data_IF_168640592542
#
_entry.id   IF_168640592542
#
_cell.length_a   1.000
_cell.length_b   1.000
_cell.length_c   1.000
_cell.angle_alpha   90.00
_cell.angle_beta   90.00
_cell.angle_gamma   90.00
#
_symmetry.space_group_name_H-M   'P 1'
#
loop_
_entity.id
_entity.type
_entity.pdbx_description
1 polymer ?
#
# COMPACT_ATOMS: atom_id res chain seq x y z
N UNK A 1 -18.59 -11.30 8.59
CA UNK A 1 -18.71 -12.28 7.59
C UNK A 1 -17.44 -12.14 6.83
N UNK A 2 -17.03 -12.91 6.35
CA UNK A 2 -15.80 -13.26 5.27
C UNK A 2 -17.09 -12.78 3.60
N UNK A 3 -16.65 -11.78 3.51
CA UNK A 3 -16.67 -11.50 1.75
C UNK A 3 -16.14 -11.77 0.67
N UNK A 4 -17.23 -12.58 0.04
CA UNK A 4 -16.54 -13.41 -0.93
C UNK A 4 -16.79 -12.49 -2.18
N UNK A 5 -15.76 -11.41 -2.76
CA UNK A 5 -15.66 -11.35 -3.84
C UNK A 5 -15.21 -12.31 -5.31
N UNK A 6 -16.13 -12.17 -6.32
CA UNK A 6 -15.80 -13.00 -7.46
C UNK A 6 -15.32 -11.94 -8.62
N UNK A 7 -14.07 -12.25 -8.73
CA UNK A 7 -13.27 -11.74 -9.91
C UNK A 7 -13.10 -12.61 -11.07
N UNK A 8 -12.99 -11.73 -12.64
CA UNK A 8 -12.68 -12.35 -13.49
C UNK A 8 -11.26 -12.92 -14.09
N UNK A 9 -11.01 -14.02 -14.14
CA UNK A 9 -9.50 -14.29 -14.59
C UNK A 9 -8.92 -13.36 -14.69
N UNK A 10 -7.53 -12.99 -14.18
CA UNK A 10 -6.70 -12.71 -13.70
C UNK A 10 -5.14 -13.16 -14.52
N UNK A 11 -4.76 -12.34 -15.55
CA UNK A 11 -3.19 -12.69 -16.20
C UNK A 11 -2.24 -12.39 -14.72
N UNK A 12 -1.53 -13.87 -14.05
CA UNK A 12 -0.38 -13.57 -13.82
C UNK A 12 0.82 -12.74 -14.21
N UNK A 13 1.66 -11.81 -13.59
CA UNK A 13 2.55 -11.43 -14.10
C UNK A 13 4.02 -11.43 -12.77
N UNK A 14 4.88 -11.50 -13.18
CA UNK A 14 6.25 -11.26 -12.25
C UNK A 14 7.04 -10.28 -13.31
N UNK A 15 7.19 -9.26 -12.31
CA UNK A 15 7.28 -7.87 -12.43
C UNK A 15 8.70 -7.58 -11.92
N UNK A 16 9.76 -7.80 -12.71
CA UNK A 16 11.28 -7.21 -12.29
C UNK A 16 11.00 -5.94 -11.53
N UNK A 17 11.38 -5.18 -9.93
CA UNK A 17 11.17 -4.53 -9.77
C UNK A 17 12.55 -3.82 -8.60
N UNK A 18 13.72 -4.91 -8.75
CA UNK A 18 15.42 -4.66 -8.56
C UNK A 18 16.01 -5.69 -9.61
N UNK A 19 17.40 -5.79 -9.76
CA UNK A 19 18.27 -6.56 -9.85
C UNK A 19 17.54 -7.82 -9.35
N UNK A 20 17.30 -8.80 -9.99
CA UNK A 20 16.92 -10.54 -9.79
C UNK A 20 15.49 -10.04 -8.60
N UNK A 21 14.88 -9.05 -8.41
CA UNK A 21 13.96 -8.95 -7.35
C UNK A 21 12.66 -8.93 -8.10
N UNK A 22 11.92 -9.90 -7.81
CA UNK A 22 10.57 -9.65 -8.77
C UNK A 22 9.45 -9.82 -7.72
N UNK A 23 8.07 -9.13 -8.40
CA UNK A 23 7.16 -9.11 -7.55
C UNK A 23 5.65 -9.86 -7.99
N UNK A 24 5.07 -10.49 -8.01
CA UNK A 24 3.53 -10.77 -8.30
C UNK A 24 2.73 -9.88 -8.27
N UNK A 25 2.00 -9.81 -9.68
CA UNK A 25 1.07 -8.96 -9.56
C UNK A 25 -0.23 -9.89 -10.64
N UNK A 26 -1.39 -9.52 -10.20
CA UNK A 26 -2.68 -9.76 -11.37
C UNK A 26 -3.37 -8.88 -11.63
N UNK A 27 -3.20 -9.02 -13.07
CA UNK A 27 -3.64 -8.28 -14.35
C UNK A 27 -4.72 -8.33 -14.99
N UNK A 28 -5.74 -7.45 -14.49
CA UNK A 28 -6.83 -7.69 -15.52
C UNK A 28 -7.23 -6.26 -16.40
N UNK A 29 -7.72 -7.08 -17.34
CA UNK A 29 -7.31 -6.15 -18.42
C UNK A 29 -8.92 -5.92 -19.63
N UNK A 30 -9.12 -4.52 -19.78
CA UNK A 30 -10.32 -4.09 -20.22
C UNK A 30 -9.48 -4.40 -21.76
N UNK A 31 -10.93 -4.30 -22.95
CA UNK A 31 -10.72 -5.33 -24.26
C UNK A 31 -9.71 -3.58 -24.92
N UNK A 32 -9.51 -2.81 -24.41
CA UNK A 32 -8.70 -1.63 -24.92
C UNK A 32 -8.06 -1.33 -23.88
N UNK A 33 -6.99 -2.24 -23.71
CA UNK A 33 -5.79 -1.54 -22.37
C UNK A 33 -5.58 -0.72 -22.67
N UNK A 34 -4.99 -0.17 -23.86
CA UNK A 34 -4.24 0.83 -23.72
C UNK A 34 -5.12 2.20 -23.14
N UNK A 35 -6.34 2.35 -24.09
CA UNK A 35 -7.06 3.45 -23.53
C UNK A 35 -7.49 3.60 -21.96
N UNK A 36 -7.79 2.49 -21.56
CA UNK A 36 -8.77 2.08 -20.10
C UNK A 36 -7.51 2.55 -19.00
N UNK A 37 -8.45 3.52 -18.09
CA UNK A 37 -7.50 3.95 -16.70
C UNK A 37 -7.11 2.87 -16.05
N UNK A 38 -6.21 2.61 -15.63
CA UNK A 38 -5.29 1.45 -15.25
C UNK A 38 -5.43 2.06 -13.85
N UNK A 39 -5.93 1.03 -12.98
CA UNK A 39 -5.73 1.02 -11.38
C UNK A 39 -4.38 0.27 -10.86
N UNK A 40 -3.44 0.43 -10.23
CA UNK A 40 -2.72 0.05 -9.36
C UNK A 40 -2.66 -0.47 -8.45
N UNK A 41 -3.01 -1.05 -7.33
CA UNK A 41 -3.08 -1.08 -6.05
C UNK A 41 -2.54 -1.98 -5.29
N UNK A 42 -1.90 -0.92 -3.98
CA UNK A 42 -1.09 -1.74 -3.96
C UNK A 42 -1.54 -1.46 -1.96
N UNK A 43 -1.11 -3.07 -1.26
CA UNK A 43 -1.95 -3.51 -0.04
C UNK A 43 -0.86 -3.48 1.41
N UNK A 44 -1.52 -3.60 2.02
CA UNK A 44 -1.22 -3.01 3.67
C UNK A 44 0.00 -3.94 4.21
N UNK A 45 0.10 -3.78 5.70
CA UNK A 45 1.33 -4.44 6.58
C UNK A 45 0.90 -6.00 6.33
N UNK A 46 1.63 -7.27 6.20
CA UNK A 46 0.90 -8.53 5.68
C UNK A 46 -0.12 -8.24 5.15
N UNK A 47 -0.71 -7.87 4.03
CA UNK A 47 -1.78 -8.16 2.78
C UNK A 47 -0.67 -8.89 1.71
N UNK A 48 -1.74 -9.12 1.14
CA UNK A 48 -1.29 -9.66 -0.23
C UNK A 48 -2.33 -9.13 -1.25
N UNK A 49 -2.34 -9.81 -2.97
CA UNK A 49 -3.60 -9.01 -3.80
C UNK A 49 -4.67 -9.49 -3.42
N UNK A 50 -4.92 -10.60 -2.57
CA UNK A 50 -6.30 -11.53 -2.05
C UNK A 50 -6.88 -10.44 -1.20
N UNK A 51 -6.16 -9.94 -0.27
CA UNK A 51 -6.82 -8.89 0.62
C UNK A 51 -8.11 -8.47 -0.06
N UNK A 52 -9.50 -7.89 0.86
CA UNK A 52 -10.46 -8.63 0.98
C UNK A 52 -11.02 -6.86 0.10
N UNK A 53 -10.58 -5.32 0.59
CA UNK A 53 -9.90 -4.50 -0.08
C UNK A 53 -10.03 -4.39 -1.34
N UNK A 54 -8.54 -5.21 -1.44
CA UNK A 54 -7.63 -5.40 -2.91
C UNK A 54 -8.52 -5.59 -3.91
N UNK A 55 -9.72 -6.59 -3.40
CA UNK A 55 -10.69 -7.41 -4.61
C UNK A 55 -11.67 -6.57 -4.63
N UNK A 56 -12.18 -5.79 -3.89
CA UNK A 56 -13.12 -4.73 -3.88
C UNK A 56 -13.27 -4.12 -4.46
N UNK A 57 -11.57 -2.96 -4.80
CA UNK A 57 -11.56 -1.82 -5.42
C UNK A 57 -11.18 -2.44 -6.62
N UNK A 58 -10.81 -4.12 -6.99
CA UNK A 58 -10.84 -4.04 -8.25
C UNK A 58 -12.23 -4.37 -9.12
N UNK A 59 -12.54 -5.28 -8.23
CA UNK A 59 -14.35 -4.90 -8.82
C UNK A 59 -14.62 -3.83 -9.19
N UNK A 60 -14.63 -2.97 -8.58
CA UNK A 60 -15.11 -1.67 -8.68
C UNK A 60 -14.87 -0.88 -9.71
N UNK A 61 -13.80 -0.81 -9.94
CA UNK A 61 -12.42 -0.51 -11.37
C UNK A 61 -12.99 -1.03 -12.48
N UNK A 62 -13.30 -2.38 -12.39
CA UNK A 62 -13.31 -3.62 -13.24
C UNK A 62 -15.09 -2.88 -13.71
N UNK A 63 -15.80 -2.96 -12.90
CA UNK A 63 -17.22 -2.66 -13.04
C UNK A 63 -17.18 -0.79 -13.90
N UNK A 64 -16.28 -0.07 -13.39
CA UNK A 64 -15.99 1.44 -14.30
C UNK A 64 -15.00 1.11 -15.43
N UNK A 65 -15.06 0.11 -16.02
CA UNK A 65 -14.30 -0.06 -17.12
C UNK A 65 -12.84 -0.06 -17.04
N UNK A 66 -12.39 0.22 -16.41
CA UNK A 66 -10.91 0.35 -15.80
C UNK A 66 -9.95 -0.99 -15.75
N UNK A 67 -8.53 -1.13 -16.07
CA UNK A 67 -7.77 -1.85 -16.01
C UNK A 67 -6.98 -1.63 -14.48
N UNK A 68 -6.70 -3.02 -14.31
CA UNK A 68 -6.65 -3.38 -12.54
C UNK A 68 -5.73 -4.34 -12.59
N UNK A 69 -4.49 -3.44 -11.65
CA UNK A 69 -2.74 -4.49 -11.36
C UNK A 69 -3.11 -4.32 -10.00
N UNK A 70 -3.07 -5.71 -9.34
CA UNK A 70 -3.60 -6.20 -7.72
C UNK A 70 -1.99 -6.16 -7.72
N UNK A 71 -0.86 -5.71 -6.94
CA UNK A 71 0.68 -5.92 -6.68
C UNK A 71 0.66 -6.33 -4.85
N UNK A 72 1.53 -7.74 -5.69
CA UNK A 72 1.96 -7.97 -3.96
C UNK A 72 3.47 -7.47 -3.67
N UNK A 73 3.60 -6.47 -3.14
CA UNK A 73 4.76 -6.28 -2.53
C UNK A 73 5.81 -6.94 -2.21
N UNK A 74 7.25 -7.09 -1.83
CA UNK A 74 7.85 -8.16 -2.27
C UNK A 74 8.05 -9.52 -1.12
N UNK A 75 7.95 -10.39 -1.66
CA UNK A 75 7.93 -11.73 -0.87
C UNK A 75 6.22 -11.75 -0.30
N UNK A 76 5.67 -11.46 -0.66
CA UNK A 76 4.08 -11.13 -0.09
C UNK A 76 3.16 -12.28 -1.45
N UNK A 77 2.09 -12.75 -0.99
CA UNK A 77 1.29 -13.04 -2.18
C UNK A 77 2.01 -14.21 -2.37
N UNK A 78 2.76 -15.56 -1.84
CA UNK A 78 3.24 -16.74 -1.51
C UNK A 78 4.45 -16.24 -2.48
N UNK A 79 5.26 -15.37 -2.72
CA UNK A 79 6.54 -14.67 -3.16
C UNK A 79 7.77 -15.20 -2.21
N UNK A 80 7.42 -15.34 -0.49
CA UNK A 80 9.03 -15.60 0.01
C UNK A 80 9.98 -15.91 -0.47
N UNK A 81 10.29 -17.19 -1.32
CA UNK A 81 10.95 -17.99 -2.06
C UNK A 81 11.63 -17.06 -3.23
N UNK A 82 11.46 -15.96 -3.80
CA UNK A 82 11.50 -15.67 -4.45
C UNK A 82 13.22 -14.61 -4.44
N UNK A 83 13.44 -14.11 -3.30
CA UNK A 83 14.40 -13.12 -3.06
C UNK A 83 15.04 -13.23 -1.72
N UNK A 84 15.96 -12.97 -0.93
CA UNK A 84 16.81 -13.19 0.08
C UNK A 84 16.17 -11.66 0.37
N UNK A 85 15.34 -11.09 0.68
CA UNK A 85 15.01 -9.45 0.64
C UNK A 85 13.77 -9.66 1.94
N UNK A 86 13.56 -8.40 2.52
CA UNK A 86 12.50 -8.01 3.10
C UNK A 86 11.54 -7.01 2.51
N UNK A 87 10.68 -7.06 2.30
CA UNK A 87 9.63 -5.93 2.16
C UNK A 87 9.38 -4.81 3.18
N UNK A 88 9.36 -3.53 2.93
CA UNK A 88 9.52 -2.55 3.96
C UNK A 88 8.77 -1.03 3.46
N UNK A 89 8.05 -0.19 4.28
CA UNK A 89 7.67 1.18 3.35
C UNK A 89 8.42 2.01 2.96
N UNK A 90 9.61 1.86 2.70
CA UNK A 90 10.73 2.51 1.88
C UNK A 90 10.54 2.57 0.02
N UNK A 91 9.89 0.56 0.04
CA UNK A 91 9.97 0.21 -1.08
C UNK A 91 9.04 0.94 -2.43
N UNK A 92 8.64 2.36 -2.68
CA UNK A 92 8.33 3.19 -3.47
C UNK A 92 8.60 3.06 -4.84
N UNK A 93 10.04 2.52 -4.92
CA UNK A 93 10.86 2.61 -5.99
C UNK A 93 10.20 0.90 -6.93
N UNK A 94 9.98 -0.10 -6.68
CA UNK A 94 8.58 -1.35 -6.55
C UNK A 94 7.71 -0.94 -6.97
N UNK A 95 6.86 0.12 -6.43
CA UNK A 95 5.52 0.69 -7.26
C UNK A 95 5.75 1.45 -8.28
N UNK A 96 7.10 2.12 -8.51
CA UNK A 96 7.25 2.59 -9.52
C UNK A 96 7.41 1.77 -10.56
N UNK A 97 8.52 0.93 -10.12
CA UNK A 97 8.54 0.10 -11.48
C UNK A 97 8.01 -0.82 -11.89
N UNK A 98 6.44 -1.75 -11.15
CA UNK A 98 5.44 -1.96 -11.47
C UNK A 98 5.18 -0.64 -12.90
N UNK A 99 4.35 0.34 -12.42
CA UNK A 99 3.99 1.60 -13.06
C UNK A 99 5.05 1.74 -14.00
N UNK A 100 6.19 1.71 -14.44
CA UNK A 100 6.85 1.51 -15.77
C UNK A 100 6.60 -0.02 -16.77
N UNK A 101 6.53 -1.11 -15.87
CA UNK A 101 6.48 -2.20 -16.98
C UNK A 101 5.02 -2.38 -17.20
N UNK A 102 4.22 -1.77 -16.68
CA UNK A 102 2.54 -1.67 -17.38
C UNK A 102 2.62 -0.49 -19.00
N UNK A 103 3.37 0.33 -18.47
CA UNK A 103 3.44 1.72 -19.49
C UNK A 103 4.44 0.75 -20.46
N UNK A 104 5.24 0.61 -20.22
CA UNK A 104 6.97 -0.79 -21.50
C UNK A 104 5.58 -1.18 -22.10
N UNK A 105 5.33 -2.31 -21.23
CA UNK A 105 5.06 -3.87 -21.94
C UNK A 105 3.30 -3.70 -22.45
N UNK A 106 2.57 -2.83 -21.94
CA UNK A 106 1.18 -3.04 -22.22
C UNK A 106 0.31 -1.49 -22.64
N UNK A 107 1.57 -0.73 -22.99
CA UNK A 107 0.98 0.51 -23.65
C UNK A 107 0.04 1.18 -23.04
N UNK A 108 0.05 1.12 -22.00
CA UNK A 108 -0.81 2.06 -20.76
C UNK A 108 -0.70 3.23 -20.75
N UNK A 109 -1.19 4.35 -21.15
CA UNK A 109 -1.49 5.79 -21.65
C UNK A 109 -1.98 6.56 -20.58
N UNK A 110 -2.70 5.94 -19.23
CA UNK A 110 -3.42 6.93 -18.51
C UNK A 110 -3.45 5.66 -16.95
N UNK A 111 -2.76 6.16 -15.59
CA UNK A 111 -2.93 5.24 -14.71
C UNK A 111 -3.13 6.04 -13.28
N UNK A 112 -3.62 5.04 -12.21
CA UNK A 112 -3.90 6.08 -11.28
C UNK A 112 -2.99 4.96 -9.96
N UNK A 113 -2.63 5.20 -9.02
CA UNK A 113 -1.79 4.15 -7.72
C UNK A 113 -2.92 4.54 -6.58
N UNK A 114 -3.34 3.12 -6.15
CA UNK A 114 -3.95 3.07 -4.71
C UNK A 114 -3.14 2.81 -3.71
N UNK A 115 -3.66 2.97 -2.47
CA UNK A 115 -2.98 2.24 -1.53
C UNK A 115 -3.88 2.33 -0.50
N UNK A 116 -3.30 1.04 0.72
CA UNK A 116 -3.79 0.94 1.78
C UNK A 116 -3.34 0.91 2.72
N UNK A 117 -3.30 1.84 4.34
CA UNK A 117 -2.22 1.88 5.18
C UNK A 117 -0.98 1.70 5.05
N UNK A 118 0.15 1.11 4.99
CA UNK A 118 2.00 0.92 4.36
C UNK A 118 1.58 0.74 3.19
N UNK A 119 0.70 0.38 2.30
CA UNK A 119 0.65 0.86 0.70
C UNK A 119 0.17 2.12 -0.09
N UNK A 120 -0.65 3.13 1.32
CA UNK A 120 -0.79 3.93 1.12
C UNK A 120 0.64 4.82 1.33
N UNK A 121 1.17 4.59 2.44
CA UNK A 121 2.43 5.14 2.01
C UNK A 121 3.21 4.90 1.12
N UNK A 122 3.37 3.90 0.65
CA UNK A 122 4.25 3.30 -0.54
C UNK A 122 3.81 4.29 -1.62
N UNK A 123 2.25 4.46 -2.09
CA UNK A 123 1.73 5.22 -3.14
C UNK A 123 2.28 6.82 -2.73
N UNK A 124 1.74 7.20 -1.99
CA UNK A 124 2.19 8.69 -1.35
C UNK A 124 3.71 8.78 -1.56
N UNK A 125 4.31 8.17 -0.78
CA UNK A 125 5.85 8.44 -0.93
C UNK A 125 6.11 7.96 -2.86
N UNK A 126 5.58 7.28 -3.11
CA UNK A 126 6.08 7.00 -5.26
C UNK A 126 5.52 8.86 -5.59
N UNK A 127 4.49 8.99 -5.47
CA UNK A 127 4.01 10.00 -6.00
C UNK A 127 4.62 11.43 -6.41
N UNK A 128 4.97 11.59 -4.22
CA UNK A 128 6.07 12.54 -4.11
C UNK A 128 6.85 12.71 -4.47
N UNK A 129 7.96 11.50 -4.75
CA UNK A 129 8.68 11.39 -5.16
C UNK A 129 9.44 11.76 -6.52
N UNK A 130 8.31 11.35 -7.20
CA UNK A 130 8.24 11.70 -8.61
C UNK A 130 8.09 13.13 -8.66
N UNK A 131 7.43 13.99 -7.64
CA UNK A 131 6.78 15.06 -7.97
C UNK A 131 5.99 15.78 -9.48
N UNK A 132 6.79 16.83 -9.95
CA UNK A 132 6.45 17.22 -11.20
C UNK A 132 7.19 16.36 -12.37
N UNK A 133 8.03 15.64 -11.96
CA UNK A 133 8.95 14.84 -13.08
C UNK A 133 8.36 13.42 -13.31
N UNK A 134 7.30 13.64 -12.82
CA UNK A 134 6.47 11.79 -12.96
C UNK A 134 6.09 11.58 -14.28
N UNK A 135 5.98 10.18 -14.75
CA UNK A 135 5.61 10.00 -15.96
C UNK A 135 4.14 10.96 -16.36
N UNK A 136 3.91 10.81 -17.65
CA UNK A 136 2.71 11.39 -18.15
C UNK A 136 1.61 10.91 -18.01
N UNK A 137 2.07 9.22 -17.84
CA UNK A 137 0.44 8.75 -18.03
C UNK A 137 -0.31 8.41 -16.69
N UNK A 138 1.09 9.41 -15.38
CA UNK A 138 0.78 9.08 -14.15
C UNK A 138 -1.13 10.34 -13.60
N UNK A 139 -1.71 9.70 -13.22
CA UNK A 139 -3.11 10.81 -13.52
C UNK A 139 -3.72 10.98 -11.88
N UNK A 140 -3.30 10.36 -10.96
CA UNK A 140 -4.05 10.39 -9.40
C UNK A 140 -3.42 9.69 -8.58
N UNK A 141 -3.47 10.01 -7.49
CA UNK A 141 -3.13 8.86 -6.27
C UNK A 141 -4.15 8.80 -5.29
N UNK A 142 -4.55 7.57 -4.61
CA UNK A 142 -5.25 7.81 -3.68
C UNK A 142 -4.46 6.43 -2.53
N UNK A 143 -4.84 6.77 -1.20
CA UNK A 143 -4.84 6.61 -0.24
C UNK A 143 -5.54 6.25 1.05
N UNK A 144 -5.78 4.80 1.72
CA UNK A 144 -7.23 4.50 2.60
C UNK A 144 -6.23 4.32 3.93
N UNK A 145 -6.36 5.28 4.85
CA UNK A 145 -5.59 5.19 6.25
C UNK A 145 -4.27 4.75 6.16
N UNK A 146 -3.36 6.15 5.07
CA UNK A 146 -1.94 5.39 5.17
C UNK A 146 -1.13 6.08 6.00
N UNK A 147 -0.16 5.10 6.33
CA UNK A 147 0.92 4.95 7.49
C UNK A 147 2.04 6.33 6.90
N UNK A 148 1.65 7.64 7.01
CA UNK A 148 2.45 8.40 6.31
C UNK A 148 3.16 9.12 7.70
N UNK A 149 3.14 8.78 8.98
CA UNK A 149 3.57 9.23 9.91
C UNK A 149 4.18 7.69 10.73
N UNK A 150 5.26 7.17 10.21
CA UNK A 150 5.48 6.18 10.64
C UNK A 150 5.46 5.38 11.89
N UNK A 151 6.89 6.37 12.43
CA UNK A 151 6.88 6.45 14.02
C UNK A 151 5.81 6.62 14.79
N UNK A 152 5.14 7.55 14.62
CA UNK A 152 4.14 7.72 15.63
C UNK A 152 2.82 6.74 15.46
N UNK A 153 2.87 6.21 14.19
CA UNK A 153 1.88 4.82 13.86
C UNK A 153 2.36 3.76 14.71
N UNK A 154 3.40 3.30 14.75
CA UNK A 154 4.48 2.07 15.19
C UNK A 154 4.48 2.41 16.55
N UNK A 155 4.52 3.49 17.15
CA UNK A 155 4.22 3.82 19.02
C UNK A 155 2.87 3.67 19.18
N UNK A 156 1.65 4.21 18.17
CA UNK A 156 0.58 4.07 18.66
C UNK A 156 -0.44 2.60 18.63
N UNK A 157 0.54 1.78 18.07
CA UNK A 157 0.18 0.12 18.09
C UNK A 157 0.51 -0.51 19.46
N UNK A 158 2.01 0.12 19.63
CA UNK A 158 1.99 -0.35 20.97
C UNK A 158 1.68 -0.20 22.57
N UNK A 159 0.45 1.25 22.36
CA UNK A 159 -0.35 1.67 23.18
C UNK A 159 -1.16 0.62 23.67
N UNK A 160 -1.26 0.34 25.21
CA UNK A 160 -1.75 -0.80 25.50
C UNK A 160 -3.78 -1.33 25.15
N UNK A 161 -4.36 -0.10 24.51
CA UNK A 161 -5.51 -0.79 23.75
C UNK A 161 -5.23 -1.34 22.49
N UNK A 162 -3.89 -1.18 21.62
CA UNK A 162 -4.04 -1.54 20.41
C UNK A 162 -3.01 -3.05 20.48
N UNK A 163 -2.73 -3.64 21.39
CA UNK A 163 -1.99 -4.71 22.07
C UNK A 163 -2.21 -5.88 21.17
N UNK A 164 -3.66 -6.18 20.68
CA UNK A 164 -3.99 -7.38 19.88
C UNK A 164 -3.61 -7.15 18.55
N UNK A 165 -3.55 -5.82 18.18
CA UNK A 165 -3.37 -5.51 16.65
C UNK A 165 -1.49 -5.92 16.39
N UNK A 166 -0.93 -5.21 17.50
CA UNK A 166 0.60 -4.97 17.76
C UNK A 166 0.85 -6.52 17.60
N UNK A 167 0.42 -7.70 18.51
CA UNK A 167 0.22 -8.85 18.50
C UNK A 167 0.08 -9.83 17.34
N UNK A 168 -0.76 -9.64 16.64
CA UNK A 168 -1.68 -9.71 15.33
C UNK A 168 -0.33 -10.11 14.68
N UNK A 169 0.53 -8.44 14.19
CA UNK A 169 1.41 -8.19 13.17
C UNK A 169 2.49 -8.83 13.30
N UNK A 170 3.37 -8.67 14.39
CA UNK A 170 4.23 -9.37 15.53
C UNK A 170 4.31 -11.16 15.06
N UNK A 171 3.24 -11.86 14.93
CA UNK A 171 3.21 -12.66 14.94
C UNK A 171 3.19 -13.40 13.67
N UNK A 172 2.79 -12.71 12.41
CA UNK A 172 2.97 -12.93 11.30
C UNK A 172 3.91 -12.55 10.52
N UNK A 173 5.25 -11.42 11.12
CA UNK A 173 6.24 -10.86 11.08
C UNK A 173 7.61 -12.01 11.52
N UNK A 174 7.31 -12.88 12.45
CA UNK A 174 8.27 -13.54 13.08
C UNK A 174 8.10 -14.90 12.44
N UNK A 175 6.54 -15.11 11.72
CA UNK A 175 6.79 -16.30 11.10
C UNK A 175 7.53 -15.98 9.38
N UNK A 176 7.07 -14.53 9.15
CA UNK A 176 7.94 -14.76 7.88
C UNK A 176 9.66 -14.74 7.81
N UNK A 177 10.14 -13.80 8.79
CA UNK A 177 11.64 -14.14 9.37
C UNK A 177 12.19 -15.57 9.55
N UNK A 178 11.14 -16.90 10.21
CA UNK A 178 10.85 -17.80 10.26
C UNK A 178 11.20 -18.27 8.75
N UNK A 179 10.43 -18.15 8.08
CA UNK A 179 10.55 -18.72 6.51
C UNK A 179 11.19 -18.12 5.80
N UNK A 180 11.51 -16.98 5.96
CA UNK A 180 12.88 -16.57 5.19
C UNK A 180 13.97 -17.38 5.79
N UNK A 181 14.29 -17.36 6.72
CA UNK A 181 15.48 -17.74 7.09
C UNK A 181 15.65 -19.60 7.27
N UNK A 182 14.37 -20.43 6.94
CA UNK A 182 14.69 -21.62 6.46
C UNK A 182 15.01 -21.85 4.48
N UNK A 183 14.40 -19.83 4.03
CA UNK A 183 14.84 -20.71 2.47
C UNK A 183 16.13 -19.61 2.19
N UNK A 184 16.53 -18.97 3.01
CA UNK A 184 17.70 -18.58 2.66
C UNK A 184 18.96 -18.52 4.24
N UNK A 185 18.99 -19.74 4.68
CA UNK A 185 20.00 -19.47 5.71
C UNK A 185 21.00 -18.54 5.77
N UNK A 186 21.79 -18.43 5.18
CA UNK A 186 22.64 -17.80 4.70
C UNK A 186 22.61 -16.01 5.19
N UNK A 187 21.46 -15.99 4.92
CA UNK A 187 21.22 -14.34 4.16
C UNK A 187 19.93 -13.95 5.84
N UNK A 188 19.26 -14.77 6.66
CA UNK A 188 18.63 -14.10 7.40
C UNK A 188 18.95 -14.96 8.86
N UNK A 189 18.68 -14.79 10.12
CA UNK A 189 19.11 -15.00 10.86
C UNK A 189 18.09 -15.10 12.12
N UNK A 190 17.17 -16.13 12.56
CA UNK A 190 16.18 -16.26 13.13
C UNK A 190 16.40 -15.79 15.08
N UNK A 191 17.78 -15.88 15.70
CA UNK A 191 17.91 -15.07 16.90
C UNK A 191 18.23 -13.63 16.94
N UNK A 192 17.51 -12.93 15.93
CA UNK A 192 17.51 -11.50 16.06
C UNK A 192 16.19 -11.27 16.36
N UNK A 193 15.09 -12.18 16.60
CA UNK A 193 13.84 -12.24 17.07
C UNK A 193 13.51 -12.35 18.55
N UNK A 194 15.05 -12.86 19.13
CA UNK A 194 15.23 -12.67 21.07
C UNK A 194 14.49 -11.08 21.44
N UNK A 195 13.25 -11.59 22.29
CA UNK A 195 13.15 -10.49 23.01
C UNK A 195 12.74 -9.05 21.92
N UNK A 196 12.36 -9.49 20.90
CA UNK A 196 11.15 -8.85 20.21
C UNK A 196 9.53 -8.44 20.78
N UNK A 197 9.32 -7.47 21.32
CA UNK A 197 7.86 -7.28 21.58
C UNK A 197 7.41 -6.31 21.42
N UNK A 198 7.85 -5.36 20.65
CA UNK A 198 7.01 -4.75 19.79
C UNK A 198 7.10 -4.50 17.90
N UNK A 199 6.14 -3.98 17.56
CA UNK A 199 7.02 -3.40 16.20
C UNK A 199 8.14 -2.77 15.98
N UNK A 200 8.44 -1.56 17.09
CA UNK A 200 9.35 -1.15 16.93
C UNK A 200 10.58 -1.88 17.26
N UNK A 201 10.58 -2.72 18.00
CA UNK A 201 11.48 -3.38 18.28
C UNK A 201 11.99 -4.40 16.92
N UNK A 202 10.77 -4.95 16.36
CA UNK A 202 10.95 -5.59 14.82
C UNK A 202 11.63 -5.18 13.77
N UNK A 203 11.42 -3.46 13.90
CA UNK A 203 11.97 -2.65 12.97
C UNK A 203 13.48 -2.58 13.02
N UNK A 204 13.58 -2.14 14.30
CA UNK A 204 14.96 -1.94 14.60
C UNK A 204 16.00 -3.29 14.50
N UNK A 205 15.77 -4.18 14.84
CA UNK A 205 16.10 -5.63 14.98
C UNK A 205 16.43 -6.13 13.75
N UNK A 206 15.45 -6.27 12.82
CA UNK A 206 14.89 -6.76 12.18
C UNK A 206 15.03 -6.37 10.20
N UNK A 207 14.28 -5.35 10.29
CA UNK A 207 13.79 -4.44 9.30
C UNK A 207 14.92 -3.63 8.96
N UNK A 208 15.43 -2.65 10.20
CA UNK A 208 16.26 -1.74 9.82
C UNK A 208 17.75 -2.67 9.72
N UNK A 209 17.79 -3.60 10.04
CA UNK A 209 19.51 -4.67 10.08
C UNK A 209 19.16 -5.15 8.21
N UNK A 210 18.41 -5.80 8.19
CA UNK A 210 18.21 -6.01 6.76
C UNK A 210 18.17 -5.67 5.41
N UNK A 211 17.66 -4.65 5.46
CA UNK A 211 17.14 -3.49 4.53
C UNK A 211 18.05 -2.03 4.32
N UNK A 212 19.32 -1.79 5.52
CA UNK A 212 20.37 -0.82 5.36
C UNK A 212 20.10 -0.12 6.06
N UNK A 213 19.43 0.17 6.80
CA UNK A 213 19.24 1.28 7.85
C UNK A 213 19.67 1.12 9.35
N UNK A 214 19.83 2.45 9.57
CA UNK A 214 20.97 2.18 11.49
C UNK A 214 20.37 2.19 12.29
N UNK A 215 18.84 2.09 12.35
CA UNK A 215 17.91 1.20 12.96
C UNK A 215 16.60 2.10 12.83
N UNK A 216 15.43 1.69 14.00
CA UNK A 216 14.15 1.71 13.45
C UNK A 216 13.94 3.65 13.03
N UNK A 217 14.38 4.43 14.02
CA UNK A 217 14.36 6.18 13.38
C UNK A 217 14.31 6.30 11.95
N UNK A 218 15.51 6.01 11.59
CA UNK A 218 16.33 6.00 10.32
C UNK A 218 15.35 5.06 9.79
N UNK A 219 14.73 4.42 9.93
CA UNK A 219 13.56 3.56 9.03
C UNK A 219 12.51 4.35 8.90
N UNK A 220 12.06 4.84 9.81
CA UNK A 220 10.83 5.77 9.65
C UNK A 220 11.21 6.89 9.17
N UNK A 221 12.08 7.58 9.49
CA UNK A 221 12.72 9.02 8.86
C UNK A 221 12.53 8.76 7.57
N UNK A 222 13.31 7.91 7.18
CA UNK A 222 13.51 7.90 5.46
C UNK A 222 12.84 7.23 4.49
N UNK A 223 11.67 6.40 5.27
CA UNK A 223 10.61 5.43 4.40
C UNK A 223 8.97 6.49 4.74
N UNK A 224 8.85 7.15 5.61
CA UNK A 224 7.58 8.35 5.50
C UNK A 224 7.22 9.01 4.64
N UNK A 225 5.69 8.62 3.86
CA UNK A 225 5.54 9.85 2.52
C UNK A 225 5.67 11.11 3.09
N UNK A 226 5.29 11.28 4.71
CA UNK A 226 5.28 13.19 5.18
C UNK A 226 6.46 13.63 4.44
N UNK A 227 7.59 12.91 4.38
CA UNK A 227 8.52 13.65 3.72
C UNK A 227 8.45 14.77 1.85
N UNK A 228 7.39 14.46 1.59
CA UNK A 228 7.60 14.05 0.06
C UNK A 228 6.32 14.61 0.05
N UNK A 229 4.95 14.10 0.53
CA UNK A 229 3.80 14.28 0.27
C UNK A 229 3.38 15.52 0.05
N UNK A 230 3.98 17.07 -0.07
CA UNK A 230 3.65 18.04 0.06
C UNK A 230 4.09 18.50 -1.46
N UNK A 231 4.88 17.43 -2.67
CA UNK A 231 5.25 17.58 -3.75
C UNK A 231 4.76 16.92 -4.78
N UNK A 232 3.54 16.48 -4.21
CA UNK A 232 2.68 15.75 -5.11
C UNK A 232 2.01 16.11 -6.26
N UNK A 233 2.38 15.83 -7.41
CA UNK A 233 1.80 17.04 -8.03
C UNK A 233 0.77 16.89 -9.40
N UNK A 234 -0.01 15.88 -8.57
CA UNK A 234 -1.41 15.04 -9.72
C UNK A 234 -2.38 15.09 -8.82
N UNK A 235 -3.51 14.93 -8.76
CA UNK A 235 -4.76 15.25 -7.82
C UNK A 235 -4.31 13.56 -7.22
N UNK A 236 -4.76 14.09 -5.67
CA UNK A 236 -5.00 12.73 -4.57
C UNK A 236 -6.23 13.05 -3.73
N UNK A 237 -6.47 11.82 -3.25
CA UNK A 237 -7.22 11.44 -2.32
C UNK A 237 -6.42 10.93 -0.99
N UNK A 238 -6.83 11.12 0.06
CA UNK A 238 -6.26 10.44 1.25
C UNK A 238 -7.60 10.35 2.27
N UNK A 239 -7.94 9.60 2.62
CA UNK A 239 -9.00 9.15 3.35
C UNK A 239 -8.26 8.48 4.64
N UNK A 240 -9.22 8.88 5.33
CA UNK A 240 -8.68 8.91 6.92
C UNK A 240 -10.16 8.70 7.69
N UNK A 241 -10.05 7.86 8.95
CA UNK A 241 -10.69 7.88 9.89
C UNK A 241 -9.92 7.96 11.56
N UNK A 242 -10.95 9.35 11.63
CA UNK A 242 -10.95 9.70 13.46
C UNK A 242 -10.32 8.50 14.29
N UNK A 243 -11.71 7.78 14.22
CA UNK A 243 -11.49 6.36 14.77
C UNK A 243 -10.53 5.43 14.74
N UNK A 244 -9.37 5.23 13.74
CA UNK A 244 -8.35 4.45 13.40
C UNK A 244 -7.77 4.24 14.86
N UNK A 245 -7.49 2.59 14.87
CA UNK A 245 -6.89 2.65 16.14
C UNK A 245 -5.34 2.90 16.38
N UNK A 246 -4.47 2.95 15.28
CA UNK A 246 -3.25 2.92 15.50
C UNK A 246 -2.90 3.98 14.58
N UNK A 247 -3.22 4.18 13.14
CA UNK A 247 -2.66 5.08 12.00
C UNK A 247 -2.48 6.62 12.72
N UNK A 248 -1.52 7.01 12.99
CA UNK A 248 -2.03 8.45 13.21
C UNK A 248 -1.20 9.66 12.58
N UNK A 249 -1.94 10.65 12.27
CA UNK A 249 -1.59 11.88 10.99
C UNK A 249 -1.12 12.86 12.23
N UNK A 250 0.27 13.68 12.22
CA UNK A 250 0.53 14.14 12.76
C UNK A 250 0.25 15.67 11.95
N UNK A 251 -0.11 16.92 13.06
CA UNK A 251 -0.04 18.03 12.19
C UNK A 251 0.79 18.78 12.04
N UNK A 252 1.82 18.45 11.38
CA UNK A 252 3.12 19.19 10.77
C UNK A 252 2.62 18.02 9.21
N UNK A 253 2.05 16.90 9.26
CA UNK A 253 2.01 16.19 7.86
C UNK A 253 0.57 16.85 7.37
N UNK A 254 -0.54 17.13 8.15
CA UNK A 254 -1.96 17.68 7.76
C UNK A 254 -1.75 18.80 7.31
N UNK A 255 -0.49 20.14 7.69
CA UNK A 255 -0.05 21.23 7.80
C UNK A 255 0.17 20.62 5.66
N UNK A 256 1.18 20.28 5.82
CA UNK A 256 2.07 19.66 4.05
C UNK A 256 0.76 19.23 3.13
N UNK A 257 -0.09 18.67 3.54
CA UNK A 257 -1.57 18.17 2.69
C UNK A 257 -2.09 19.12 2.56
N UNK A 258 -3.09 19.86 3.15
CA UNK A 258 -3.52 21.78 3.45
C UNK A 258 -2.98 22.08 2.35
N UNK A 259 -1.50 22.66 2.41
CA UNK A 259 -0.80 23.78 1.60
C UNK A 259 -0.44 22.80 0.65
N UNK A 260 -0.85 21.99 -0.46
CA UNK A 260 -0.88 21.52 -1.64
C UNK A 260 -2.39 21.30 -2.14
N UNK A 261 -2.19 22.08 -3.00
CA UNK A 261 -3.30 22.54 -3.89
C UNK A 261 -4.10 20.99 -4.71
N UNK A 262 -3.17 20.12 -5.02
CA UNK A 262 -3.73 19.01 -6.00
C UNK A 262 -4.11 17.70 -4.32
N UNK A 263 -4.17 17.89 -3.19
CA UNK A 263 -4.58 17.19 -2.41
C UNK A 263 -5.92 17.07 -1.71
N UNK A 264 -6.73 16.55 -2.07
CA UNK A 264 -8.03 15.89 -1.03
C UNK A 264 -7.90 15.47 0.53
N UNK A 265 -7.56 15.74 1.41
CA UNK A 265 -8.20 14.87 2.79
C UNK A 265 -9.35 14.87 3.25
N UNK A 266 -10.16 14.21 3.61
CA UNK A 266 -11.03 13.72 3.97
C UNK A 266 -10.73 12.54 5.30
N UNK A 267 -11.19 13.07 6.49
CA UNK A 267 -11.37 12.36 7.53
C UNK A 267 -13.08 12.23 8.00
N UNK A 268 -13.35 10.73 8.35
CA UNK A 268 -14.71 10.34 8.61
C UNK A 268 -14.21 9.93 10.05
N UNK A 269 -15.40 10.59 11.00
CA UNK A 269 -15.50 10.14 12.23
C UNK A 269 -15.50 9.05 12.74
N UNK A 270 -16.08 7.80 11.41
CA UNK A 270 -15.55 6.33 11.77
C UNK A 270 -15.54 5.42 10.09
N UNK A 271 -14.67 4.92 10.12
CA UNK A 271 -14.07 4.17 9.66
C UNK A 271 -13.06 2.94 10.25
N UNK A 272 -12.93 3.19 10.79
CA UNK A 272 -11.16 2.07 11.41
C UNK A 272 -10.48 1.82 10.67
N UNK A 273 -9.37 0.96 10.77
CA UNK A 273 -8.44 0.96 9.78
C UNK A 273 -8.80 0.61 8.73
N UNK A 274 -8.97 1.44 7.76
CA UNK A 274 -9.67 0.66 6.23
C UNK A 274 -10.70 -0.25 6.22
N UNK A 275 -11.43 -0.24 7.33
CA UNK A 275 -12.91 -0.60 7.00
C UNK A 275 -14.17 0.24 6.42
N UNK A 276 -14.13 0.88 6.86
CA UNK A 276 -15.51 2.06 6.29
C UNK A 276 -16.70 1.13 5.90
N UNK A 277 -17.30 0.80 6.84
CA UNK A 277 -17.84 -0.18 6.65
C UNK A 277 -19.26 1.09 6.82
N UNK A 278 -19.99 0.81 5.81
CA UNK A 278 -21.54 1.56 6.19
C UNK A 278 -22.71 0.68 5.15
N UNK A 279 -24.18 1.22 5.32
CA UNK A 279 -24.64 0.88 5.06
C UNK A 279 -25.03 -0.17 3.59
N UNK A 280 -25.76 -1.21 3.08
CA UNK A 280 -25.18 -1.22 1.71
C UNK A 280 -26.90 -0.33 0.96
N UNK A 281 -27.05 0.11 -0.18
CA UNK A 281 -27.66 0.64 -0.79
C UNK A 281 -29.05 0.07 -1.74
N UNK A 282 -28.53 -1.45 -2.39
CA UNK A 282 -29.62 -2.12 -2.74
C UNK A 282 -29.02 -2.06 -3.91
N UNK A 283 -28.40 -1.30 -4.91
CA UNK A 283 -28.31 -0.87 -5.84
C UNK A 283 -26.78 -0.69 -6.63
N UNK A 284 -26.39 -2.74 -5.92
CA UNK A 284 -24.90 -2.53 -6.18
C UNK A 284 -24.15 -2.50 -5.21
N UNK A 285 -24.50 -1.15 -4.80
CA UNK A 285 -23.16 -0.86 -2.84
C UNK A 285 -23.48 -1.58 -2.15
N UNK A 286 -21.92 -2.59 -1.60
CA UNK A 286 -22.40 -3.48 -0.83
C UNK A 286 -21.84 -2.76 0.70
N UNK A 287 -21.86 -1.89 0.67
CA UNK A 287 -21.28 -0.76 2.06
C UNK A 287 -19.72 -0.52 2.17
N UNK A 288 -19.15 -0.77 1.46
CA UNK A 288 -17.43 -0.89 1.45
C UNK A 288 -17.40 0.73 1.40
N UNK A 289 -17.23 1.61 2.11
CA UNK A 289 -17.56 3.31 1.11
C UNK A 289 -16.33 3.28 0.49
N UNK A 290 -15.02 3.20 1.30
CA UNK A 290 -13.37 3.89 0.87
C UNK A 290 -13.64 2.86 -0.39
N UNK A 291 -13.81 2.06 -0.53
CA UNK A 291 -13.30 0.96 -2.37
C UNK A 291 -14.26 1.69 -3.23
N UNK A 292 -15.14 1.97 -3.28
CA UNK A 292 -15.86 2.68 -4.16
C UNK A 292 -15.35 4.19 -4.31
N UNK A 293 -15.04 4.99 -3.06
CA UNK A 293 -14.72 6.51 -3.17
C UNK A 293 -13.38 6.44 -3.74
N UNK A 294 -12.37 5.61 -3.68
CA UNK A 294 -11.47 5.50 -4.53
C UNK A 294 -11.25 5.34 -6.28
N UNK A 295 -12.04 5.01 -6.74
CA UNK A 295 -12.41 4.43 -7.71
C UNK A 295 -13.74 5.38 -8.37
N UNK A 296 -14.32 5.78 -7.85
CA UNK A 296 -15.34 7.31 -8.29
C UNK A 296 -14.09 8.27 -8.48
N UNK A 297 -13.49 8.88 -7.25
CA UNK A 297 -12.48 10.12 -7.52
C UNK A 297 -11.36 9.84 -8.44
N UNK A 298 -11.12 8.79 -8.86
CA UNK A 298 -10.30 8.69 -10.10
C UNK A 298 -11.13 8.43 -11.43
N UNK A 299 -12.01 8.64 -11.43
CA UNK A 299 -13.15 8.54 -12.31
C UNK A 299 -13.29 9.55 -12.73
N UNK A 300 -13.57 10.98 -11.57
CA UNK A 300 -13.84 11.99 -11.82
C UNK A 300 -12.72 13.19 -12.07
N UNK A 301 -11.45 12.49 -11.77
CA UNK A 301 -10.20 13.60 -12.56
C UNK A 301 -10.12 13.29 -13.85
N UNK A 302 -10.16 12.26 -14.93
CA UNK A 302 -9.85 11.41 -15.71
C UNK A 302 -11.22 11.24 -16.83
N UNK A 303 -11.90 11.63 -16.63
CA UNK A 303 -13.73 12.23 -17.28
C UNK A 303 -13.17 13.47 -17.66
#
# INVERSE_FOLDING_TARGET
MSRRIHLPAAEERLIEVAPGIRVRCWCHWQEDRTRAMTLIIVHGLEGSAESQYMTGVARNGLAAGMNVVRMNQRNCGGMDHCAPTLYNSSLSGDVAAVAKSVIENDGVSRFALIGFSMGGNLVLKCAGEWGGQGPPEFKAVTAVCPAMDLAASADALHEPANRLYEWYFLLQLHRRLRAKAKLFPNDFDVRRLRGVTSLRLFDDRVTAYYCGFAGADDYYARAAATNVVDRIAVPGLILHAANDPFIRVRSETLRKIAGNPNLTYVETADGGHCSFIGEPDGNGYDGHWAEREVVEFVKQVVG
#
